data_IF_185410497577
#
_entry.id   IF_185410497577
#
_cell.length_a   1.000
_cell.length_b   1.000
_cell.length_c   1.000
_cell.angle_alpha   90.00
_cell.angle_beta   90.00
_cell.angle_gamma   90.00
#
_symmetry.space_group_name_H-M   'P 1'
#
loop_
_entity.id
_entity.type
_entity.pdbx_description
1 polymer ?
#
# COMPACT_ATOMS: atom_id res chain seq x y z
N UNK A 1 50.26 -12.94 4.81
CA UNK A 1 49.63 -13.15 6.30
C UNK A 1 48.40 -13.79 6.71
N UNK A 2 47.95 -14.77 6.89
CA UNK A 2 46.93 -15.67 7.37
C UNK A 2 46.13 -15.20 8.31
N UNK A 3 45.27 -14.02 8.46
CA UNK A 3 45.03 -13.28 9.91
C UNK A 3 44.09 -14.17 10.22
N UNK A 4 44.47 -14.81 11.52
CA UNK A 4 43.45 -16.14 12.54
C UNK A 4 42.08 -15.59 12.46
N UNK A 5 41.35 -16.97 11.78
CA UNK A 5 40.09 -16.38 11.99
C UNK A 5 39.32 -16.53 12.92
N UNK A 6 38.95 -15.21 13.26
CA UNK A 6 37.53 -14.85 14.00
C UNK A 6 37.02 -16.11 14.52
N UNK A 7 37.08 -16.01 15.74
CA UNK A 7 35.91 -17.17 16.21
C UNK A 7 34.35 -17.28 15.33
N UNK A 8 33.96 -18.45 15.18
CA UNK A 8 32.40 -18.29 14.05
C UNK A 8 31.53 -17.87 14.91
N UNK A 9 31.72 -17.47 16.52
CA UNK A 9 30.39 -17.38 17.07
C UNK A 9 30.66 -15.80 17.42
N UNK A 10 31.88 -15.00 17.25
CA UNK A 10 31.87 -13.75 17.16
C UNK A 10 31.22 -13.26 15.57
N UNK A 11 31.76 -13.77 14.76
CA UNK A 11 31.32 -13.56 13.71
C UNK A 11 29.76 -13.21 13.57
N UNK A 12 29.16 -14.72 13.63
CA UNK A 12 27.51 -14.79 14.06
C UNK A 12 26.83 -13.71 14.61
N UNK A 13 27.69 -13.06 16.02
CA UNK A 13 27.20 -12.20 16.82
C UNK A 13 27.39 -10.39 15.86
N UNK A 14 28.32 -10.36 15.14
CA UNK A 14 28.67 -9.38 14.55
C UNK A 14 27.52 -9.22 13.29
N UNK A 15 26.99 -10.64 12.38
CA UNK A 15 26.38 -10.48 11.47
C UNK A 15 24.64 -10.34 12.20
N UNK A 16 24.37 -10.65 13.19
CA UNK A 16 22.89 -10.96 13.72
C UNK A 16 22.80 -9.12 13.89
N UNK A 17 23.28 -8.49 14.12
CA UNK A 17 23.55 -6.92 14.32
C UNK A 17 23.70 -6.43 13.26
N UNK A 18 23.63 -6.48 12.21
CA UNK A 18 23.63 -5.86 11.02
C UNK A 18 21.85 -5.90 10.48
N UNK A 19 21.89 -4.62 9.98
CA UNK A 19 20.68 -4.37 9.41
C UNK A 19 20.50 -5.70 7.89
N UNK A 20 19.48 -5.05 7.42
CA UNK A 20 19.13 -6.13 6.46
C UNK A 20 20.22 -5.77 5.35
N UNK A 21 19.85 -4.65 4.79
CA UNK A 21 21.08 -4.11 3.85
C UNK A 21 22.42 -4.69 3.82
N UNK A 22 23.00 -4.07 4.72
CA UNK A 22 24.88 -4.66 5.32
C UNK A 22 24.63 -6.50 4.99
N UNK A 23 23.64 -6.94 5.78
CA UNK A 23 23.25 -8.77 5.40
C UNK A 23 23.47 -9.20 4.28
N UNK A 24 22.70 -8.21 3.64
CA UNK A 24 22.33 -8.68 1.60
C UNK A 24 23.81 -8.43 1.14
N UNK A 25 24.60 -7.33 1.61
CA UNK A 25 25.94 -7.01 1.18
C UNK A 25 27.01 -7.85 1.61
N UNK A 26 26.63 -8.57 3.19
CA UNK A 26 27.84 -9.59 3.33
C UNK A 26 27.76 -10.71 2.89
N UNK A 27 26.43 -11.26 2.53
CA UNK A 27 26.70 -12.37 2.10
C UNK A 27 26.57 -12.63 0.05
N UNK A 28 26.82 -11.51 -0.13
CA UNK A 28 27.90 -11.13 -1.79
C UNK A 28 29.20 -11.02 -1.66
N UNK A 29 30.17 -10.74 -0.39
CA UNK A 29 31.59 -10.42 -0.13
C UNK A 29 32.05 -12.00 -0.50
N UNK A 30 31.64 -12.98 0.21
CA UNK A 30 32.45 -14.63 0.50
C UNK A 30 31.42 -15.25 0.33
N UNK A 31 31.86 -16.48 -0.18
CA UNK A 31 31.17 -17.96 -0.07
C UNK A 31 31.23 -18.60 1.83
N UNK A 32 32.10 -18.01 2.44
CA UNK A 32 32.28 -19.17 3.70
C UNK A 32 31.17 -17.65 4.58
N UNK A 33 31.44 -16.84 4.14
CA UNK A 33 30.16 -15.70 4.87
C UNK A 33 28.70 -16.59 4.73
N UNK A 34 28.48 -16.29 2.99
CA UNK A 34 27.12 -17.26 2.87
C UNK A 34 26.35 -18.12 3.53
N UNK A 35 27.71 -19.21 3.33
CA UNK A 35 27.63 -20.31 4.07
C UNK A 35 26.88 -20.22 5.72
N UNK A 36 27.98 -19.56 6.42
CA UNK A 36 27.61 -19.24 7.94
C UNK A 36 25.95 -18.52 7.93
N UNK A 37 25.84 -17.72 6.70
CA UNK A 37 24.55 -17.04 6.96
C UNK A 37 23.07 -18.06 6.92
N UNK A 38 23.49 -18.82 5.63
CA UNK A 38 22.51 -19.39 5.31
C UNK A 38 22.52 -20.79 6.28
N UNK A 39 23.57 -21.30 7.43
CA UNK A 39 23.18 -22.44 8.09
C UNK A 39 22.84 -21.90 9.64
N UNK A 40 22.73 -20.18 9.67
CA UNK A 40 21.96 -19.69 10.95
C UNK A 40 20.86 -18.71 10.37
N UNK A 41 20.15 -19.07 9.21
CA UNK A 41 19.11 -18.15 8.66
C UNK A 41 18.63 -17.51 9.95
N UNK A 42 17.75 -18.73 10.71
CA UNK A 42 16.75 -18.50 11.84
C UNK A 42 17.41 -17.38 12.98
N UNK A 43 18.09 -18.21 13.56
CA UNK A 43 18.83 -16.74 14.38
C UNK A 43 19.41 -15.54 14.58
N UNK A 44 19.75 -15.47 12.67
CA UNK A 44 20.05 -14.27 12.25
C UNK A 44 19.55 -13.44 11.83
N UNK A 45 18.14 -14.10 11.20
CA UNK A 45 16.70 -12.66 10.82
C UNK A 45 15.99 -12.57 11.85
N UNK A 46 15.81 -13.72 13.20
CA UNK A 46 15.23 -13.60 14.21
C UNK A 46 16.20 -11.95 14.80
N UNK A 47 16.98 -12.19 15.20
CA UNK A 47 18.03 -11.18 15.55
C UNK A 47 17.55 -9.69 15.05
N UNK A 48 17.49 -9.98 13.47
CA UNK A 48 17.53 -8.55 12.80
C UNK A 48 16.19 -8.31 12.76
N UNK A 49 15.51 -8.86 12.75
CA UNK A 49 13.68 -8.61 13.03
C UNK A 49 13.18 -8.08 14.04
N UNK A 50 13.69 -7.94 15.09
CA UNK A 50 13.68 -7.55 16.57
C UNK A 50 14.21 -6.27 16.42
N UNK A 51 15.53 -5.91 16.29
CA UNK A 51 16.11 -4.51 16.19
C UNK A 51 15.33 -3.66 14.67
N UNK A 52 15.38 -4.15 13.85
CA UNK A 52 15.08 -3.13 12.50
C UNK A 52 14.18 -3.30 12.15
N UNK A 53 12.80 -3.41 13.33
CA UNK A 53 11.05 -3.61 12.62
C UNK A 53 10.48 -3.31 14.11
N UNK A 54 8.91 -2.15 14.52
CA UNK A 54 8.31 -2.40 15.09
C UNK A 54 7.72 -3.62 15.28
N UNK A 55 7.06 -3.58 16.33
CA UNK A 55 5.69 -5.16 16.75
C UNK A 55 4.80 -4.75 15.43
N UNK A 56 4.36 -4.03 15.23
CA UNK A 56 3.02 -3.56 14.10
C UNK A 56 3.73 -4.28 13.01
N UNK A 57 4.98 -3.57 12.36
CA UNK A 57 5.22 -3.89 11.28
C UNK A 57 5.42 -5.21 10.96
N UNK A 58 5.50 -6.30 11.92
CA UNK A 58 6.06 -7.42 11.84
C UNK A 58 4.83 -7.84 12.50
N UNK A 59 3.66 -6.89 12.68
CA UNK A 59 2.26 -8.05 12.42
C UNK A 59 1.39 -7.50 11.17
N UNK A 60 1.70 -6.61 10.44
CA UNK A 60 1.13 -5.85 9.48
C UNK A 60 1.62 -6.57 8.08
N UNK A 61 2.81 -6.82 7.97
CA UNK A 61 4.02 -7.45 6.56
C UNK A 61 3.74 -8.91 7.31
N UNK A 62 3.23 -9.66 7.65
CA UNK A 62 3.79 -11.43 8.37
C UNK A 62 3.53 -11.90 6.84
N UNK A 63 4.07 -12.44 6.71
CA UNK A 63 4.29 -13.81 5.41
C UNK A 63 3.81 -14.98 5.59
N UNK A 64 2.36 -15.24 5.10
CA UNK A 64 1.98 -16.30 5.42
C UNK A 64 2.05 -17.06 5.21
N UNK A 65 2.80 -17.26 3.98
CA UNK A 65 2.85 -18.58 3.04
C UNK A 65 4.78 -19.01 3.14
N UNK A 66 4.67 -20.26 3.57
CA UNK A 66 5.80 -21.50 4.18
C UNK A 66 6.28 -21.53 2.97
N UNK A 67 6.64 -20.67 1.82
CA UNK A 67 7.40 -20.90 0.72
C UNK A 67 8.81 -20.53 0.48
N UNK A 68 9.23 -19.42 1.73
CA UNK A 68 9.93 -18.97 1.68
C UNK A 68 11.23 -19.33 2.72
N UNK A 69 12.26 -19.44 2.66
CA UNK A 69 13.53 -19.47 3.94
C UNK A 69 13.26 -18.46 4.76
N UNK A 70 13.68 -18.61 6.34
CA UNK A 70 13.55 -17.72 6.81
C UNK A 70 14.10 -15.82 6.81
N UNK A 71 15.21 -16.45 5.69
CA UNK A 71 16.07 -14.89 5.41
C UNK A 71 15.34 -14.46 4.30
N UNK A 72 14.61 -15.33 3.38
CA UNK A 72 13.69 -14.72 2.18
C UNK A 72 12.60 -13.98 2.77
N UNK A 73 12.15 -14.47 3.74
CA UNK A 73 11.03 -13.78 5.00
C UNK A 73 11.79 -12.54 5.06
N UNK A 74 12.79 -12.41 5.58
CA UNK A 74 13.27 -11.19 6.25
C UNK A 74 13.67 -10.61 5.13
N UNK A 75 14.19 -10.39 4.07
CA UNK A 75 14.23 -9.89 3.30
C UNK A 75 13.11 -9.28 2.28
N UNK A 76 12.09 -9.82 2.46
CA UNK A 76 11.01 -9.46 1.49
C UNK A 76 9.96 -8.54 2.78
N UNK A 77 10.04 -9.06 4.41
CA UNK A 77 9.85 -7.79 5.21
C UNK A 77 10.37 -6.63 5.21
N UNK A 78 12.01 -6.40 4.65
CA UNK A 78 12.47 -5.32 4.88
C UNK A 78 11.76 -4.38 3.33
N UNK A 79 12.15 -5.52 2.14
CA UNK A 79 11.37 -4.48 1.39
C UNK A 79 10.10 -4.31 1.15
N UNK A 80 9.17 -5.01 1.79
CA UNK A 80 7.49 -4.20 1.82
C UNK A 80 7.46 -3.55 2.94
N UNK A 81 8.10 -2.96 3.64
CA UNK A 81 7.96 -2.07 4.76
C UNK A 81 9.06 -0.62 3.63
N UNK A 82 9.79 -1.01 3.53
CA UNK A 82 10.47 0.17 2.61
C UNK A 82 9.74 0.75 1.85
N UNK A 83 9.21 -0.39 0.51
CA UNK A 83 8.30 0.33 -0.52
C UNK A 83 6.79 1.06 0.00
N UNK A 84 5.97 0.53 1.53
CA UNK A 84 5.24 1.34 1.86
C UNK A 84 5.62 2.60 2.62
N UNK A 85 6.82 2.26 3.24
CA UNK A 85 7.10 3.90 3.46
C UNK A 85 7.03 5.07 2.26
N UNK A 86 8.30 4.71 1.14
CA UNK A 86 8.25 5.58 0.53
C UNK A 86 6.97 6.27 -0.66
N UNK A 87 6.04 4.78 -0.63
CA UNK A 87 5.17 4.84 -1.09
C UNK A 87 3.78 5.69 -0.84
N UNK A 88 4.36 5.95 0.84
CA UNK A 88 3.46 6.84 1.77
C UNK A 88 3.84 8.11 1.46
N UNK A 89 5.02 8.34 1.71
CA UNK A 89 5.83 9.88 1.43
C UNK A 89 5.59 10.42 0.26
N UNK A 90 5.50 9.77 -0.72
CA UNK A 90 4.97 10.16 -1.99
C UNK A 90 3.55 10.26 -2.25
N UNK A 91 2.82 9.39 -1.76
CA UNK A 91 1.56 10.27 -1.73
C UNK A 91 1.04 11.32 -0.80
N UNK A 92 1.61 11.38 0.60
CA UNK A 92 1.54 12.80 1.10
C UNK A 92 2.24 13.64 0.79
N UNK A 93 3.29 13.73 -0.14
CA UNK A 93 3.99 14.63 -0.74
C UNK A 93 3.28 14.97 -2.09
N UNK A 94 2.40 14.37 -2.99
CA UNK A 94 2.19 14.87 -3.80
C UNK A 94 0.49 15.12 -3.83
N UNK A 95 0.47 14.50 -2.68
CA UNK A 95 -1.56 15.20 -2.62
C UNK A 95 -1.85 16.79 -2.69
N UNK A 96 -2.47 16.67 -3.87
CA UNK A 96 -2.36 18.45 -3.80
C UNK A 96 -4.05 18.66 -3.12
N UNK A 97 -4.02 19.51 -2.02
CA UNK A 97 -5.25 19.78 -1.27
C UNK A 97 -6.61 20.61 -2.30
N UNK A 98 -7.72 19.15 -2.36
CA UNK A 98 -8.30 20.04 -2.97
C UNK A 98 -9.76 20.98 -2.18
N UNK A 99 -9.71 22.13 -2.20
CA UNK A 99 -9.88 23.23 -1.02
C UNK A 99 -11.32 23.14 -0.71
N UNK A 100 -12.17 22.15 -1.40
CA UNK A 100 -13.60 21.33 -0.99
C UNK A 100 -13.92 20.23 -0.09
N UNK A 101 -12.51 19.40 -0.10
CA UNK A 101 -13.39 18.39 0.34
C UNK A 101 -12.63 17.93 1.61
N UNK A 102 -11.91 19.32 2.20
CA UNK A 102 -11.98 19.27 3.95
C UNK A 102 -10.92 17.70 4.88
N UNK A 103 -10.81 16.61 3.88
CA UNK A 103 -10.88 15.38 4.58
C UNK A 103 -9.74 14.63 3.78
N UNK A 104 -8.50 14.87 3.16
CA UNK A 104 -7.14 14.79 2.10
C UNK A 104 -6.35 16.18 2.58
N UNK A 105 -5.31 15.42 3.20
CA UNK A 105 -3.74 15.94 3.94
C UNK A 105 -3.29 16.00 2.91
N UNK A 106 -2.42 16.82 2.61
CA UNK A 106 -1.38 16.48 1.44
C UNK A 106 -0.35 17.76 1.82
N UNK A 107 0.67 17.81 0.86
CA UNK A 107 1.72 18.88 0.44
C UNK A 107 3.00 18.56 2.01
N UNK A 108 2.66 17.30 2.58
CA UNK A 108 3.04 16.59 3.68
C UNK A 108 4.83 16.50 3.38
N UNK A 109 6.11 17.19 3.79
CA UNK A 109 7.35 17.03 3.62
C UNK A 109 7.43 15.43 4.06
N UNK A 110 8.27 15.01 3.96
CA UNK A 110 8.85 13.53 4.58
C UNK A 110 9.30 13.86 5.86
N UNK A 111 10.21 14.44 5.95
CA UNK A 111 10.64 14.70 7.40
C UNK A 111 10.04 15.35 8.06
N UNK A 112 8.93 16.02 7.89
CA UNK A 112 7.82 16.44 8.61
C UNK A 112 6.91 15.54 9.59
N UNK A 113 7.63 15.71 11.10
CA UNK A 113 7.05 14.85 12.33
C UNK A 113 5.61 14.91 12.38
N UNK A 114 4.76 16.37 12.22
CA UNK A 114 3.11 16.01 11.94
C UNK A 114 2.48 15.44 11.04
N UNK A 115 3.31 14.82 9.87
CA UNK A 115 2.75 13.64 8.98
C UNK A 115 2.54 12.41 10.12
N UNK A 116 3.41 12.05 10.83
CA UNK A 116 3.94 11.05 11.42
C UNK A 116 2.55 10.28 11.34
N UNK A 117 1.74 10.23 12.12
CA UNK A 117 0.10 10.07 12.66
C UNK A 117 -0.41 9.32 11.05
N UNK A 118 -0.32 10.15 10.19
CA UNK A 118 -1.01 9.91 9.28
C UNK A 118 -0.12 9.24 8.25
N UNK A 119 1.62 9.09 7.95
CA UNK A 119 1.75 8.24 7.98
C UNK A 119 1.66 7.17 7.89
N UNK A 120 1.76 6.57 9.68
CA UNK A 120 0.85 5.03 10.46
C UNK A 120 -0.42 4.75 9.62
N UNK A 121 -1.09 5.79 9.74
CA UNK A 121 -2.42 4.80 8.86
C UNK A 121 -2.25 4.45 7.36
N UNK A 122 -1.55 5.06 6.71
CA UNK A 122 -1.60 4.92 5.23
C UNK A 122 -0.70 4.03 5.05
N UNK A 123 0.51 3.59 5.83
CA UNK A 123 1.36 2.43 5.49
C UNK A 123 0.73 1.06 6.16
N UNK A 124 -0.43 1.46 7.38
CA UNK A 124 -1.42 0.36 7.64
C UNK A 124 -2.18 0.00 6.77
N UNK A 125 -2.74 0.71 5.95
CA UNK A 125 -3.81 0.87 4.35
C UNK A 125 -2.96 -0.48 3.57
N UNK A 126 -1.30 0.18 3.25
CA UNK A 126 -0.61 -0.18 1.59
C UNK A 126 -0.43 -2.18 2.31
N UNK A 127 -0.20 -2.20 4.12
CA UNK A 127 0.22 -3.39 4.82
C UNK A 127 -1.26 -4.27 4.40
N UNK A 128 -2.44 -4.08 4.37
CA UNK A 128 -3.62 -4.34 4.30
C UNK A 128 -3.69 -4.80 3.00
N UNK A 129 -3.26 -3.86 1.83
CA UNK A 129 -3.82 -3.96 0.13
C UNK A 129 -2.50 -5.09 -0.22
N UNK A 130 -1.14 -5.14 0.22
CA UNK A 130 -0.64 -6.69 0.40
C UNK A 130 -1.22 -7.46 0.60
N UNK A 131 -2.12 -7.51 1.76
CA UNK A 131 -2.23 -8.92 2.20
C UNK A 131 -3.80 -9.33 1.52
N UNK A 132 -4.48 -8.49 0.87
CA UNK A 132 -5.57 -8.32 -0.03
C UNK A 132 -4.91 -8.87 -1.33
N UNK A 133 -3.61 -8.71 -1.70
CA UNK A 133 -2.94 -9.13 -2.91
C UNK A 133 -2.31 -10.81 -2.77
N UNK A 134 -1.54 -11.00 -1.32
CA UNK A 134 -1.50 -12.37 -1.15
C UNK A 134 -2.28 -12.99 -0.90
N UNK A 135 -3.57 -12.59 -0.57
CA UNK A 135 -5.17 -13.74 -0.64
C UNK A 135 -4.83 -14.19 -2.29
N UNK A 136 -5.27 -13.31 -2.92
CA UNK A 136 -5.63 -13.66 -4.03
C UNK A 136 -4.45 -14.74 -4.81
N UNK A 137 -3.25 -14.06 -4.64
CA UNK A 137 -1.86 -15.43 -5.04
C UNK A 137 -2.45 -16.63 -4.77
N UNK A 138 -2.77 -16.56 -3.40
CA UNK A 138 -2.63 -18.01 -2.62
C UNK A 138 -4.23 -18.62 -3.35
N UNK A 139 -4.99 -18.43 -3.31
CA UNK A 139 -6.41 -18.54 -3.58
C UNK A 139 -5.86 -19.09 -5.38
N UNK A 140 -5.53 -18.14 -6.40
CA UNK A 140 -5.02 -18.78 -7.40
C UNK A 140 -4.14 -19.74 -7.91
N UNK A 141 -3.00 -19.92 -6.64
CA UNK A 141 -2.25 -20.98 -6.94
C UNK A 141 -2.76 -22.79 -6.04
N UNK A 142 -4.03 -22.18 -5.46
CA UNK A 142 -4.71 -23.26 -4.53
C UNK A 142 -5.50 -23.90 -5.68
N UNK A 143 -6.05 -23.22 -6.45
CA UNK A 143 -7.29 -23.70 -7.80
C UNK A 143 -6.67 -23.80 -8.94
N UNK A 144 -5.29 -23.43 -9.62
CA UNK A 144 -5.03 -23.85 -10.20
C UNK A 144 -3.77 -25.07 -10.44
N UNK A 145 -3.41 -25.55 -9.43
CA UNK A 145 -2.55 -26.42 -9.35
C UNK A 145 -1.07 -25.96 -9.61
N UNK A 146 -0.88 -24.68 -9.66
CA UNK A 146 0.32 -23.54 -10.16
C UNK A 146 1.39 -24.13 -8.77
N UNK A 147 2.77 -24.33 -8.66
CA UNK A 147 3.85 -23.84 -8.63
C UNK A 147 4.28 -22.45 -7.99
N UNK A 148 4.32 -22.36 -6.82
CA UNK A 148 4.41 -20.90 -6.57
C UNK A 148 5.82 -20.11 -7.48
N UNK A 149 6.74 -21.47 -7.85
CA UNK A 149 8.15 -20.89 -8.81
C UNK A 149 7.45 -20.79 -9.88
N UNK A 150 6.37 -21.25 -10.45
CA UNK A 150 6.16 -21.05 -12.17
C UNK A 150 5.32 -20.03 -12.18
N UNK A 151 5.13 -19.33 -11.19
CA UNK A 151 4.14 -18.23 -11.55
C UNK A 151 4.77 -17.28 -11.91
N UNK A 152 4.19 -16.74 -12.84
CA UNK A 152 4.82 -14.90 -14.04
C UNK A 152 4.75 -13.93 -12.91
N UNK A 153 5.48 -13.38 -12.99
CA UNK A 153 6.04 -11.60 -11.80
C UNK A 153 4.07 -11.09 -12.03
N UNK A 154 3.46 -11.54 -12.80
CA UNK A 154 2.16 -10.69 -13.13
C UNK A 154 1.07 -11.97 -12.92
N UNK A 155 0.08 -11.55 -11.56
CA UNK A 155 -0.84 -12.76 -11.33
C UNK A 155 -2.19 -12.21 -12.04
N UNK A 156 -2.82 -11.17 -12.49
CA UNK A 156 -3.86 -10.33 -13.71
C UNK A 156 -3.71 -11.33 -14.53
N UNK A 157 -2.37 -11.94 -15.30
CA UNK A 157 -1.97 -12.67 -16.51
C UNK A 157 -2.51 -14.32 -16.25
N UNK A 158 -2.29 -14.22 -15.29
CA UNK A 158 -2.57 -16.10 -14.69
C UNK A 158 -4.72 -16.52 -15.34
N UNK A 159 -5.45 -15.53 -15.03
CA UNK A 159 -6.87 -15.34 -15.11
C UNK A 159 -7.23 -15.41 -16.25
N UNK A 160 -6.48 -14.98 -17.21
CA UNK A 160 -6.74 -14.56 -18.93
C UNK A 160 -7.56 -15.97 -19.43
N UNK A 161 -8.58 -15.45 -20.02
CA UNK A 161 -9.47 -16.63 -20.61
C UNK A 161 -9.57 -17.73 -19.88
N UNK A 162 -9.47 -17.66 -18.43
CA UNK A 162 -9.85 -19.21 -17.95
C UNK A 162 -11.78 -19.44 -18.03
N UNK A 163 -11.62 -20.34 -17.85
CA UNK A 163 -13.45 -20.74 -18.22
C UNK A 163 -13.75 -20.93 -16.67
N UNK A 164 -13.12 -20.64 -15.68
CA UNK A 164 -13.26 -20.91 -14.47
C UNK A 164 -13.05 -19.59 -13.61
N UNK A 165 -13.44 -18.64 -14.63
CA UNK A 165 -13.45 -17.01 -13.73
C UNK A 165 -13.95 -16.43 -12.81
N UNK A 166 -15.09 -17.38 -13.07
CA UNK A 166 -16.17 -16.52 -11.77
C UNK A 166 -16.27 -17.91 -10.99
N UNK A 167 -15.54 -19.25 -11.02
CA UNK A 167 -15.53 -19.80 -9.33
C UNK A 167 -14.06 -18.91 -8.75
N UNK A 168 -13.49 -18.61 -9.53
CA UNK A 168 -12.06 -18.14 -8.98
C UNK A 168 -11.91 -16.72 -8.53
N UNK A 169 -12.85 -15.66 -8.85
CA UNK A 169 -12.95 -14.49 -8.70
C UNK A 169 -13.96 -14.24 -7.87
N UNK A 170 -14.71 -16.04 -7.44
CA UNK A 170 -15.90 -15.90 -6.19
C UNK A 170 -15.25 -16.18 -5.10
N UNK A 171 -13.70 -17.40 -5.39
CA UNK A 171 -13.37 -17.45 -4.36
C UNK A 171 -12.37 -16.51 -3.72
N UNK A 172 -11.56 -15.88 -4.45
CA UNK A 172 -10.92 -14.74 -4.04
C UNK A 172 -11.62 -14.02 -3.22
N UNK A 173 -12.09 -13.43 -4.07
CA UNK A 173 -13.63 -12.41 -3.66
C UNK A 173 -14.21 -12.71 -1.61
N UNK A 174 -14.50 -13.78 -1.94
CA UNK A 174 -14.73 -14.13 -0.28
C UNK A 174 -13.64 -14.40 0.63
N UNK A 175 -12.75 -14.75 0.39
CA UNK A 175 -11.73 -15.25 1.34
C UNK A 175 -10.74 -13.84 1.50
N UNK A 176 -11.10 -12.60 0.63
CA UNK A 176 -10.65 -11.36 0.76
C UNK A 176 -11.91 -10.78 1.63
N UNK A 177 -12.86 -10.75 1.31
CA UNK A 177 -14.08 -10.40 2.61
C UNK A 177 -13.78 -10.65 3.79
N UNK A 178 -13.58 -11.92 4.04
CA UNK A 178 -13.12 -12.67 5.52
C UNK A 178 -12.55 -12.28 5.76
N UNK A 179 -11.18 -11.71 5.04
CA UNK A 179 -10.31 -10.73 5.70
C UNK A 179 -10.63 -9.16 6.08
N UNK A 180 -11.08 -9.03 5.39
CA UNK A 180 -11.89 -7.65 5.59
C UNK A 180 -12.28 -7.24 7.02
N UNK A 181 -13.38 -8.25 7.00
CA UNK A 181 -14.44 -8.42 8.21
C UNK A 181 -13.72 -8.59 9.70
N UNK A 182 -12.44 -9.17 9.50
CA UNK A 182 -11.64 -9.69 11.07
C UNK A 182 -10.59 -8.71 11.20
N UNK A 183 -10.91 -7.78 10.24
CA UNK A 183 -10.01 -6.09 10.47
C UNK A 183 -10.64 -5.64 12.04
N UNK A 184 -9.90 -4.78 12.74
CA UNK A 184 -10.72 -3.39 13.19
C UNK A 184 -11.25 -2.43 12.38
N UNK A 185 -12.23 -2.09 13.29
CA UNK A 185 -12.21 -0.37 12.43
C UNK A 185 -11.34 0.37 12.27
N UNK A 186 -10.62 0.86 12.98
CA UNK A 186 -9.44 1.66 12.55
C UNK A 186 -8.43 1.06 11.11
N UNK A 187 -8.06 -0.25 11.24
CA UNK A 187 -7.24 -1.05 10.22
C UNK A 187 -8.11 -0.73 8.75
N UNK A 188 -9.78 -0.98 8.91
CA UNK A 188 -10.47 -0.96 7.84
C UNK A 188 -10.31 0.56 7.06
N UNK A 189 -10.68 1.63 8.13
CA UNK A 189 -10.31 2.84 7.93
C UNK A 189 -9.26 3.64 7.46
N UNK A 190 -7.87 2.97 8.11
CA UNK A 190 -6.68 3.17 7.19
C UNK A 190 -6.81 2.80 5.73
N UNK A 191 -7.44 1.57 6.08
CA UNK A 191 -7.10 0.82 4.35
C UNK A 191 -8.23 2.24 3.85
N UNK A 192 -9.19 2.13 3.82
CA UNK A 192 -10.30 3.06 2.96
C UNK A 192 -9.56 4.59 3.01
N UNK A 193 -8.84 5.38 3.88
CA UNK A 193 -7.77 6.32 3.52
C UNK A 193 -6.78 5.90 2.35
N UNK A 194 -6.22 4.85 2.56
CA UNK A 194 -5.31 4.95 1.34
C UNK A 194 -5.59 4.92 -0.16
N UNK A 195 -7.15 4.07 -0.03
CA UNK A 195 -8.01 4.01 -1.30
C UNK A 195 -8.13 5.41 -2.01
N UNK A 196 -8.58 7.09 -1.05
CA UNK A 196 -8.48 7.96 -1.28
C UNK A 196 -7.27 8.74 -1.54
N UNK A 197 -6.34 8.51 -0.86
CA UNK A 197 -4.54 9.12 -1.38
C UNK A 197 -4.22 7.90 -2.97
N UNK A 198 -4.38 7.03 -2.90
CA UNK A 198 -4.30 6.45 -4.18
C UNK A 198 -5.08 6.80 -5.30
N UNK A 199 -6.31 7.26 -5.01
CA UNK A 199 -7.03 7.95 -6.37
C UNK A 199 -6.43 9.31 -6.84
N UNK A 200 -6.40 9.75 -5.31
CA UNK A 200 -6.11 11.50 -5.80
C UNK A 200 -4.59 11.94 -6.64
N UNK A 201 -3.32 10.58 -5.93
CA UNK A 201 -2.20 10.83 -6.01
C UNK A 201 -1.79 10.10 -7.48
N UNK A 202 -2.20 8.80 -7.63
CA UNK A 202 -2.15 8.27 -8.46
C UNK A 202 -2.60 7.91 -9.95
N UNK A 203 -4.11 8.26 -9.73
CA UNK A 203 -4.34 9.06 -10.93
C UNK A 203 -3.80 9.19 -12.27
N UNK A 204 -3.37 10.84 -12.44
CA UNK A 204 -2.73 11.03 -13.15
C UNK A 204 -1.61 10.72 -14.39
N UNK A 205 -0.83 9.96 -13.37
CA UNK A 205 0.28 9.36 -13.60
C UNK A 205 0.10 7.86 -13.67
N UNK A 206 -0.47 7.26 -13.51
CA UNK A 206 -0.78 5.64 -13.95
C UNK A 206 -2.02 5.52 -14.50
N UNK A 207 -3.27 5.47 -14.34
CA UNK A 207 -4.27 5.68 -14.80
C UNK A 207 -5.18 6.69 -15.89
N UNK A 208 -4.07 7.17 -16.39
CA UNK A 208 -4.74 7.56 -17.55
C UNK A 208 -4.73 6.82 -18.66
N UNK A 209 -5.95 6.35 -19.11
CA UNK A 209 -6.39 5.84 -20.23
C UNK A 209 -5.90 6.12 -21.23
N UNK A 210 -5.20 5.06 -21.94
CA UNK A 210 -4.81 5.62 -23.32
C UNK A 210 -5.65 5.02 -24.54
N UNK A 211 -7.02 4.73 -24.19
CA UNK A 211 -7.88 4.56 -24.97
C UNK A 211 -8.97 5.92 -25.50
N UNK A 212 -8.48 7.03 -24.87
CA UNK A 212 -9.30 8.15 -25.03
C UNK A 212 -11.00 8.19 -24.28
N UNK A 213 -12.13 8.68 -25.07
CA UNK A 213 -13.59 8.85 -24.76
C UNK A 213 -14.35 8.08 -25.47
N UNK A 214 -13.64 7.09 -26.51
CA UNK A 214 -14.43 6.16 -26.99
C UNK A 214 -15.08 4.56 -26.77
N UNK A 215 -14.88 4.15 -25.86
CA UNK A 215 -15.66 2.83 -25.79
C UNK A 215 -16.49 2.34 -24.66
N UNK A 216 -17.32 1.25 -25.29
CA UNK A 216 -18.93 1.51 -24.68
C UNK A 216 -18.79 0.35 -23.69
N UNK A 217 -18.07 0.54 -23.35
CA UNK A 217 -17.72 -0.54 -21.71
C UNK A 217 -17.41 -0.13 -20.61
N UNK A 218 -16.88 1.07 -20.80
CA UNK A 218 -16.15 2.20 -20.07
C UNK A 218 -16.56 2.96 -18.62
N UNK A 219 -17.59 2.44 -18.10
CA UNK A 219 -18.36 2.55 -16.46
C UNK A 219 -16.69 1.98 -15.85
N UNK A 220 -16.37 2.87 -14.74
CA UNK A 220 -14.90 2.20 -13.93
C UNK A 220 -13.58 1.83 -15.13
N UNK A 221 -13.19 2.74 -15.37
CA UNK A 221 -11.45 3.01 -15.77
C UNK A 221 -10.92 3.99 -14.88
N UNK A 222 -11.83 4.53 -14.02
CA UNK A 222 -10.73 5.51 -13.38
C UNK A 222 -10.56 4.89 -11.59
N UNK A 223 -9.85 4.37 -11.43
CA UNK A 223 -9.13 3.83 -9.86
C UNK A 223 -9.66 4.50 -8.93
N UNK A 224 -10.39 3.93 -8.07
CA UNK A 224 -10.89 4.73 -6.87
C UNK A 224 -12.52 4.99 -7.06
N UNK A 225 -12.97 4.93 -8.07
CA UNK A 225 -14.26 4.88 -8.71
C UNK A 225 -15.13 3.80 -8.63
N UNK A 226 -16.00 3.31 -7.48
CA UNK A 226 -16.53 2.05 -7.24
C UNK A 226 -16.36 1.05 -7.94
N UNK A 227 -17.00 0.73 -8.96
CA UNK A 227 -17.35 0.07 -9.83
C UNK A 227 -15.57 0.14 -11.16
N UNK A 228 -14.84 0.22 -10.88
CA UNK A 228 -13.40 0.17 -11.70
C UNK A 228 -12.98 -0.97 -11.69
N UNK A 229 -12.68 -1.33 -13.00
CA UNK A 229 -11.59 -2.68 -13.10
C UNK A 229 -10.36 -2.94 -13.20
N UNK A 230 -10.35 -1.02 -12.67
CA UNK A 230 -8.61 -0.68 -11.92
C UNK A 230 -8.43 -1.56 -10.82
N UNK A 231 -9.41 -1.07 -10.01
CA UNK A 231 -9.49 -1.25 -8.19
C UNK A 231 -9.26 -3.04 -8.26
N UNK A 232 -10.27 -4.03 -9.22
CA UNK A 232 -9.50 -5.45 -9.66
C UNK A 232 -8.14 -5.49 -10.05
N UNK A 233 -7.51 -4.88 -10.61
CA UNK A 233 -6.19 -4.91 -11.40
C UNK A 233 -5.22 -4.48 -9.80
N UNK A 234 -5.65 -3.57 -9.17
CA UNK A 234 -4.66 -3.01 -8.19
C UNK A 234 -4.65 -4.45 -6.79
N UNK A 235 -6.20 -4.81 -6.74
CA UNK A 235 -6.04 -6.12 -5.70
C UNK A 235 -5.49 -7.21 -6.31
N UNK A 236 -5.44 -7.81 -7.63
CA UNK A 236 -4.26 -8.39 -7.80
C UNK A 236 -2.90 -8.41 -7.84
N UNK A 237 -2.32 -6.73 -8.22
CA UNK A 237 -1.33 -6.60 -8.38
C UNK A 237 -0.35 -6.20 -7.00
N UNK A 238 -1.35 -5.44 -6.30
CA UNK A 238 -0.50 -4.91 -4.87
C UNK A 238 0.08 -3.67 -5.03
N UNK A 239 0.71 -3.68 -3.92
CA UNK A 239 1.33 -2.42 -3.99
C UNK A 239 2.60 -2.27 -5.09
N UNK A 240 3.11 -2.89 -5.41
CA UNK A 240 4.52 -3.27 -6.41
C UNK A 240 3.83 -2.40 -7.47
N UNK A 241 3.03 -2.55 -7.53
CA UNK A 241 2.36 -2.12 -9.07
C UNK A 241 2.70 -0.74 -8.92
N UNK A 242 1.83 0.27 -8.11
CA UNK A 242 1.99 2.04 -7.70
C UNK A 242 3.74 1.73 -7.56
N UNK A 243 4.70 0.89 -7.18
CA UNK A 243 6.02 0.97 -6.37
C UNK A 243 6.94 0.92 -8.04
N UNK A 244 6.50 0.59 -8.88
CA UNK A 244 7.07 0.10 -10.13
C UNK A 244 6.72 1.19 -10.68
N UNK A 245 5.08 2.35 -10.60
CA UNK A 245 4.78 2.82 -11.65
C UNK A 245 5.50 4.23 -11.13
N UNK A 246 6.02 4.39 -10.38
CA UNK A 246 6.69 5.61 -9.62
C UNK A 246 8.01 5.83 -9.37
N UNK A 247 8.74 4.66 -9.57
CA UNK A 247 9.92 4.79 -9.76
C UNK A 247 10.74 4.73 -11.13
N UNK A 248 10.08 4.99 -12.11
CA UNK A 248 10.69 5.35 -12.80
C UNK A 248 9.70 5.50 -14.32
N UNK A 249 10.27 6.71 -15.31
CA UNK A 249 9.69 6.55 -16.85
C UNK A 249 9.10 5.29 -17.17
N UNK A 250 9.57 4.37 -17.03
CA UNK A 250 9.84 2.91 -18.06
C UNK A 250 8.72 1.87 -17.23
N UNK A 251 9.15 2.20 -16.06
CA UNK A 251 8.19 1.52 -15.04
C UNK A 251 6.59 1.89 -15.41
N UNK A 252 6.40 3.16 -15.00
CA UNK A 252 5.06 3.80 -15.52
C UNK A 252 4.48 3.11 -16.84
N UNK A 253 5.03 3.35 -17.95
CA UNK A 253 5.25 2.85 -19.60
C UNK A 253 4.62 1.10 -19.13
N UNK A 254 5.31 0.19 -18.48
CA UNK A 254 5.28 -1.12 -18.45
C UNK A 254 3.95 -1.38 -17.67
N UNK A 255 3.69 -0.11 -16.61
CA UNK A 255 1.99 -0.72 -15.96
C UNK A 255 0.82 0.18 -16.85
N UNK A 256 1.36 0.91 -17.64
CA UNK A 256 0.27 1.17 -18.82
C UNK A 256 0.19 0.21 -19.66
N UNK A 257 1.26 -0.62 -19.89
CA UNK A 257 0.85 -1.37 -20.89
C UNK A 257 0.45 -3.07 -20.14
N UNK A 258 0.65 -3.19 -19.05
CA UNK A 258 0.20 -4.07 -18.51
C UNK A 258 -1.40 -4.01 -18.87
N UNK A 259 -1.99 -3.20 -17.62
CA UNK A 259 -3.54 -2.09 -18.05
C UNK A 259 -4.19 -2.64 -19.41
N UNK A 260 -3.04 -1.99 -20.21
CA UNK A 260 -3.74 -2.47 -21.93
C UNK A 260 -3.46 -3.61 -21.91
N UNK A 261 -2.63 -4.58 -22.11
CA UNK A 261 -2.64 -5.55 -22.13
C UNK A 261 -3.47 -6.80 -21.77
N UNK A 262 -3.66 -6.81 -20.11
CA UNK A 262 -4.93 -7.56 -19.67
C UNK A 262 -6.33 -7.03 -19.98
N UNK A 263 -6.60 -6.11 -20.08
CA UNK A 263 -7.68 -5.73 -21.16
C UNK A 263 -8.56 -6.63 -22.36
N UNK A 264 -7.19 -6.00 -23.03
CA UNK A 264 -7.48 -6.48 -24.59
C UNK A 264 -7.49 -7.73 -24.51
N UNK A 265 -7.66 -8.94 -23.90
CA UNK A 265 -7.18 -9.79 -23.65
C UNK A 265 -8.34 -10.13 -22.92
N UNK A 266 -8.76 -9.47 -22.45
CA UNK A 266 -10.55 -10.45 -21.59
C UNK A 266 -11.51 -9.98 -22.32
N UNK A 267 -12.55 -11.01 -22.14
CA UNK A 267 -13.79 -11.21 -22.66
C UNK A 267 -14.40 -10.28 -21.95
N UNK A 268 -15.65 -9.10 -21.99
CA UNK A 268 -16.40 -8.35 -21.93
C UNK A 268 -17.25 -9.18 -20.05
N UNK A 269 -17.83 -10.13 -20.62
CA UNK A 269 -18.06 -11.16 -19.33
C UNK A 269 -17.01 -11.48 -18.12
N UNK A 270 -15.30 -11.73 -18.64
CA UNK A 270 -14.68 -11.55 -17.41
C UNK A 270 -14.68 -10.51 -16.99
N UNK A 271 -14.48 -9.46 -17.67
CA UNK A 271 -14.32 -8.05 -17.02
C UNK A 271 -15.60 -7.67 -16.10
N UNK A 272 -16.35 -8.14 -16.56
CA UNK A 272 -17.61 -7.64 -15.45
C UNK A 272 -17.80 -8.33 -14.44
N UNK A 273 -17.04 -9.73 -14.49
CA UNK A 273 -16.79 -10.84 -13.00
C UNK A 273 -15.80 -10.23 -12.53
N UNK A 274 -14.67 -10.03 -12.70
CA UNK A 274 -13.28 -9.30 -12.14
C UNK A 274 -14.11 -8.05 -11.54
N UNK A 275 -14.78 -7.05 -12.32
CA UNK A 275 -15.24 -5.59 -11.80
C UNK A 275 -16.55 -6.25 -10.81
N UNK A 276 -17.28 -6.75 -10.59
CA UNK A 276 -18.18 -6.75 -9.60
C UNK A 276 -17.63 -7.65 -8.53
N UNK A 277 -16.73 -8.19 -8.13
CA UNK A 277 -15.91 -9.33 -7.40
C UNK A 277 -14.79 -7.82 -6.33
N UNK A 278 -14.10 -6.74 -7.68
CA UNK A 278 -13.43 -6.35 -6.44
C UNK A 278 -14.38 -4.69 -6.15
N UNK A 279 -15.97 -4.29 -6.49
CA UNK A 279 -16.63 -3.61 -5.91
C UNK A 279 -17.30 -4.17 -4.54
N UNK A 280 -17.75 -5.42 -4.77
CA UNK A 280 -17.89 -5.88 -3.14
C UNK A 280 -17.29 -5.82 -2.22
N UNK A 281 -15.91 -6.12 -2.50
CA UNK A 281 -14.79 -5.95 -1.51
C UNK A 281 -14.90 -4.51 -1.01
N UNK A 282 -14.76 -3.39 -2.40
CA UNK A 282 -15.02 -1.79 -1.82
C UNK A 282 -16.13 -1.57 -1.09
N UNK A 283 -17.36 -2.06 -1.35
CA UNK A 283 -18.32 -1.55 -0.87
C UNK A 283 -18.45 -1.99 0.77
N UNK A 284 -17.86 -3.11 1.08
CA UNK A 284 -17.89 -3.73 2.46
C UNK A 284 -16.52 -2.89 2.96
N UNK A 285 -15.31 -2.39 2.79
CA UNK A 285 -14.77 -1.39 3.20
C UNK A 285 -15.28 -0.16 3.44
N UNK A 286 -16.61 0.72 2.78
CA UNK A 286 -16.93 1.40 3.12
C UNK A 286 -18.11 1.71 3.45
N UNK A 287 -18.68 0.32 3.12
CA UNK A 287 -20.38 0.34 4.51
C UNK A 287 -19.26 0.34 6.11
N UNK A 288 -18.60 -0.35 6.04
CA UNK A 288 -17.96 -0.42 7.45
C UNK A 288 -17.06 0.95 7.93
N UNK A 289 -17.02 1.99 7.89
CA UNK A 289 -16.30 3.25 7.74
C UNK A 289 -17.55 4.38 7.67
N UNK A 290 -18.56 4.16 6.76
CA UNK A 290 -20.14 4.85 6.45
C UNK A 290 -21.07 4.80 7.73
N UNK A 291 -21.00 3.21 8.66
CA UNK A 291 -22.10 2.99 9.47
C UNK A 291 -22.08 3.36 11.02
N UNK A 292 -20.71 3.58 11.17
CA UNK A 292 -20.56 3.73 12.46
C UNK A 292 -20.78 5.55 12.70
N UNK A 293 -21.67 5.78 13.70
CA UNK A 293 -21.83 6.92 14.15
C UNK A 293 -21.33 8.10 14.35
N UNK A 294 -19.98 7.72 15.21
CA UNK A 294 -19.35 8.34 14.92
C UNK A 294 -17.94 8.72 13.89
N UNK A 295 -17.77 7.90 13.15
CA UNK A 295 -17.14 7.86 12.12
C UNK A 295 -16.54 9.35 12.06
N UNK A 296 -17.63 9.94 11.28
CA UNK A 296 -17.07 11.57 10.55
C UNK A 296 -16.74 12.20 11.74
N UNK A 297 -16.95 12.25 13.06
CA UNK A 297 -16.59 13.41 13.73
C UNK A 297 -15.41 13.29 14.58
N UNK A 298 -15.26 11.75 14.85
CA UNK A 298 -14.02 11.38 15.32
C UNK A 298 -12.89 11.15 14.49
N UNK A 299 -13.04 10.88 13.00
CA UNK A 299 -12.08 11.13 12.24
C UNK A 299 -11.95 12.81 11.75
N UNK A 300 -13.03 13.53 12.00
CA UNK A 300 -12.33 15.35 11.69
C UNK A 300 -11.75 15.76 12.77
N UNK A 301 -11.80 15.14 14.66
CA UNK A 301 -11.59 15.61 15.56
C UNK A 301 -9.98 15.29 15.74
N UNK A 302 -9.60 14.28 15.38
CA UNK A 302 -8.30 13.50 15.32
C UNK A 302 -7.52 14.33 14.31
N UNK A 303 -8.20 14.59 13.40
CA UNK A 303 -6.95 15.77 12.31
C UNK A 303 -7.36 16.99 12.47
N UNK A 304 -8.65 17.69 13.25
CA UNK A 304 -8.40 18.77 13.65
C UNK A 304 -7.75 19.43 14.28
N UNK A 305 -7.15 18.26 15.65
CA UNK A 305 -5.86 18.43 16.52
C UNK A 305 -4.72 18.35 15.59
N UNK A 306 -4.54 17.62 13.97
CA UNK A 306 -3.42 18.00 13.38
C UNK A 306 -3.54 19.85 13.18
N UNK A 307 -4.39 20.00 12.48
CA UNK A 307 -4.60 21.17 11.96
C UNK A 307 -4.31 22.27 12.97
N UNK A 308 -4.45 21.96 14.17
CA UNK A 308 -4.28 23.21 15.57
C UNK A 308 -2.77 23.23 15.81
N UNK A 309 -2.24 22.01 15.29
CA UNK A 309 -0.40 21.97 15.61
C UNK A 309 0.27 22.51 14.60
N UNK A 310 -0.19 22.63 13.25
CA UNK A 310 0.29 22.75 12.32
C UNK A 310 0.51 24.55 12.38
N UNK A 311 -0.82 25.10 12.67
CA UNK A 311 -1.27 26.44 12.86
C UNK A 311 -0.47 27.32 13.72
N UNK A 312 -0.45 26.47 15.25
CA UNK A 312 0.58 26.88 16.30
C UNK A 312 2.10 27.31 15.87
N UNK A 313 2.58 26.59 14.77
CA UNK A 313 4.10 26.73 14.10
C UNK A 313 4.05 27.78 13.20
N UNK A 314 3.41 27.79 12.24
CA UNK A 314 2.62 28.61 11.88
C UNK A 314 2.74 30.37 12.46
N UNK A 315 2.16 30.02 13.67
CA UNK A 315 1.71 31.28 14.36
C UNK A 315 3.25 31.74 14.87
N UNK A 316 3.91 31.08 15.21
CA UNK A 316 5.48 30.93 16.00
C UNK A 316 6.35 31.74 15.27
N UNK A 317 6.61 31.18 13.64
CA UNK A 317 7.41 31.13 12.58
C UNK A 317 7.24 31.92 11.22
N UNK A 318 6.47 33.16 11.54
CA UNK A 318 6.24 33.86 10.36
C UNK A 318 7.25 34.14 9.33
N UNK A 319 8.36 34.23 9.57
CA UNK A 319 9.10 34.47 8.37
C UNK A 319 10.09 33.03 7.79
N UNK A 320 8.99 32.08 7.59
CA UNK A 320 9.43 30.59 7.16
C UNK A 320 8.26 30.80 5.62
N UNK A 321 9.06 31.36 4.67
CA UNK A 321 7.92 31.41 3.80
C UNK A 321 8.50 29.84 3.21
N UNK A 322 6.81 29.23 3.01
CA UNK A 322 6.93 27.43 2.63
C UNK A 322 6.61 28.22 1.27
N UNK A 323 7.15 28.11 0.05
CA UNK A 323 6.72 27.97 -1.51
C UNK A 323 5.32 27.08 -1.73
N UNK A 324 4.20 27.19 -0.87
CA UNK A 324 3.19 26.31 -0.76
C UNK A 324 1.78 27.76 -1.67
N UNK A 325 1.04 26.91 -2.19
CA UNK A 325 -0.12 27.48 -3.31
C UNK A 325 -1.03 27.71 -2.54
N UNK A 326 -1.66 28.83 -3.24
CA UNK A 326 -2.94 30.29 -3.15
C UNK A 326 -3.42 29.64 -1.59
N UNK A 327 -3.34 30.38 -0.67
CA UNK A 327 -4.28 31.04 0.81
C UNK A 327 -5.40 30.48 0.50
N UNK A 328 -6.22 29.96 1.48
CA UNK A 328 -8.08 29.66 1.34
C UNK A 328 -8.12 31.52 1.23
N UNK A 329 -8.90 31.96 0.91
CA UNK A 329 -9.82 32.86 1.08
C UNK A 329 -10.18 32.82 2.35
N UNK A 330 -10.37 34.28 3.47
CA UNK A 330 -10.57 34.46 4.74
C UNK A 330 -12.20 33.83 4.96
N UNK A 331 -12.82 34.12 4.13
CA UNK A 331 -14.21 33.73 3.67
C UNK A 331 -14.70 32.51 4.10
N UNK A 332 -13.68 31.50 3.40
CA UNK A 332 -14.43 30.27 3.45
C UNK A 332 -13.62 29.74 4.63
N UNK A 333 -12.82 30.27 5.78
CA UNK A 333 -12.30 29.91 6.75
C UNK A 333 -13.83 30.27 8.03
N UNK A 334 -14.34 31.94 7.66
CA UNK A 334 -15.30 31.79 8.25
C UNK A 334 -16.36 31.73 8.34
N UNK A 335 -16.97 30.63 7.16
CA UNK A 335 -18.19 29.70 6.70
C UNK A 335 -17.76 28.45 7.61
N UNK A 336 -16.61 27.83 7.66
CA UNK A 336 -16.47 26.48 8.66
C UNK A 336 -16.89 26.61 9.64
N UNK A 337 -16.31 27.92 10.35
CA UNK A 337 -16.75 28.34 11.76
C UNK A 337 -17.47 28.64 12.22
N UNK A 338 -18.61 29.11 10.77
CA UNK A 338 -19.76 29.41 11.50
C UNK A 338 -21.12 28.19 11.61
N UNK A 339 -20.50 27.48 10.72
CA UNK A 339 -21.48 25.73 10.62
C UNK A 339 -21.39 25.26 11.58
N UNK A 340 -20.07 25.05 12.39
CA UNK A 340 -19.73 24.71 13.78
C UNK A 340 -20.24 24.63 14.71
N UNK A 341 -20.30 26.73 15.27
CA UNK A 341 -21.14 26.93 16.21
C UNK A 341 -22.75 26.20 15.98
N UNK A 342 -23.25 26.08 14.97
CA UNK A 342 -24.85 25.53 15.06
C UNK A 342 -24.81 24.16 15.63
N UNK A 343 -23.84 23.03 15.32
CA UNK A 343 -23.75 22.18 16.15
C UNK A 343 -23.33 21.84 17.36
N UNK A 344 -23.01 22.76 17.96
CA UNK A 344 -22.48 23.16 19.66
C UNK A 344 -23.94 23.49 20.48
N UNK A 345 -24.88 23.90 19.88
CA UNK A 345 -26.04 24.10 20.28
C UNK A 345 -26.98 23.18 20.57
#
# INVERSE_FOLDING_TARGET
MSGLPLPSLALLDIISLCDVSTLKSLRLTRKAIRNLVDTYEISISTNIKRHSFTVDELASFHLHDGFYSELQCLFLLDYRVRTTRWLTDVALENLQEDGDSGTSYGNIGTNETQGDTVRGCVNTGWSILWRLSDIAHRVILKMTDLNPGDVPNRISSLTRGTPLVRELETAIKNEQIKYISSLSYAETHNYFLLQDYLAAVFHDRVFDDPRGKNSDWRIGNEFGYGNSWLNWLVLREGPNFFAKAWSSKEGNEECVKLITSEWSKRSKEQVLIEQAAAQEVGELVSSTVWTEPHSPVIMKIRLMDWARGGREIERVHRDVFYHLGRRLPPDVIRSIERDYSDYSS
#
